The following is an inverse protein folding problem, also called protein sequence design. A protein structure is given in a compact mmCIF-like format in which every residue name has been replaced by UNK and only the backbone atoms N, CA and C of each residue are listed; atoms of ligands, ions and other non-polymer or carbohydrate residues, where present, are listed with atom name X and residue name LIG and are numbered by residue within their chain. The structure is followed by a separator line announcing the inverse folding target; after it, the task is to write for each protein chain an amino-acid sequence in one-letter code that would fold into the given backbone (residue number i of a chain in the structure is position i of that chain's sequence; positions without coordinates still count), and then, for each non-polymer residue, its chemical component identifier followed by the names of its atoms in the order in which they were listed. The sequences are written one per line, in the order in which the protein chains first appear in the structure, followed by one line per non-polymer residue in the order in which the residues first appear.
data_IF_346977887022
#
_entry.id   IF_346977887022
#
_cell.length_a   1.000
_cell.length_b   1.000
_cell.length_c   1.000
_cell.angle_alpha   90.00
_cell.angle_beta   90.00
_cell.angle_gamma   90.00
#
_symmetry.space_group_name_H-M   'P 1'
#
loop_
_entity.id
_entity.type
_entity.pdbx_description
1 polymer ?
#
# COMPACT_ATOMS: atom_id res chain seq x y z
N UNK A 1 7.36 -17.47 17.45
CA UNK A 1 5.92 -17.71 16.85
C UNK A 1 5.14 -16.38 16.73
N UNK A 2 4.80 -15.98 15.62
CA UNK A 2 4.24 -14.40 15.26
C UNK A 2 2.77 -14.20 16.27
N UNK A 3 2.69 -14.01 17.33
CA UNK A 3 1.18 -13.63 17.90
C UNK A 3 0.15 -12.53 17.11
N UNK A 4 -0.02 -13.43 16.17
CA UNK A 4 -1.19 -12.38 15.49
C UNK A 4 -2.49 -11.76 16.38
N UNK A 5 -1.96 -10.59 17.52
CA UNK A 5 -2.90 -9.76 17.77
C UNK A 5 -4.33 -9.41 17.08
N UNK A 6 -4.49 -9.94 16.05
CA UNK A 6 -5.70 -9.35 15.13
C UNK A 6 -5.11 -8.15 14.31
N UNK A 7 -3.81 -8.65 13.88
CA UNK A 7 -2.79 -7.80 12.58
C UNK A 7 -3.04 -8.37 11.38
N UNK A 8 -3.23 -7.54 10.40
CA UNK A 8 -3.04 -8.05 8.55
C UNK A 8 -1.89 -7.67 8.67
N UNK A 9 -1.06 -8.78 7.83
CA UNK A 9 0.22 -8.66 6.91
C UNK A 9 -0.08 -7.97 5.94
N UNK A 10 0.44 -7.03 5.55
CA UNK A 10 0.66 -6.22 3.63
C UNK A 10 2.05 -6.68 3.07
N UNK A 11 2.44 -7.52 2.58
CA UNK A 11 3.72 -7.43 1.69
C UNK A 11 3.81 -6.51 0.84
N UNK A 12 4.76 -5.39 1.18
CA UNK A 12 5.16 -4.35 0.57
C UNK A 12 6.43 -4.00 -0.20
N UNK A 13 6.56 -5.74 -1.24
CA UNK A 13 7.96 -5.81 -1.65
C UNK A 13 7.49 -6.55 -2.92
N UNK A 14 8.54 -6.80 -4.14
CA UNK A 14 8.50 -7.37 -5.46
C UNK A 14 9.42 -8.57 -5.00
N UNK A 15 9.49 -9.16 -6.00
CA UNK A 15 9.84 -10.53 -5.95
C UNK A 15 11.69 -10.37 -5.89
N UNK A 16 12.09 -9.52 -6.17
CA UNK A 16 13.81 -8.91 -6.25
C UNK A 16 13.66 -7.73 -5.09
N UNK A 17 12.91 -7.87 -4.06
CA UNK A 17 13.01 -7.52 -2.83
C UNK A 17 12.28 -6.39 -2.03
N UNK A 18 12.64 -5.76 -0.98
CA UNK A 18 11.69 -4.41 -0.98
C UNK A 18 12.15 -3.63 -2.13
N UNK A 19 11.00 -2.65 -2.28
CA UNK A 19 10.94 -1.34 -3.31
C UNK A 19 12.22 -0.85 -2.64
N UNK A 20 13.19 -0.04 -3.28
CA UNK A 20 13.88 0.81 -3.54
C UNK A 20 13.94 2.06 -4.25
N UNK A 21 14.80 3.27 -4.06
CA UNK A 21 14.31 4.68 -4.20
C UNK A 21 13.25 4.98 -3.97
N UNK A 22 12.48 5.77 -4.74
CA UNK A 22 10.98 6.67 -4.78
C UNK A 22 10.02 6.37 -5.61
N UNK A 23 9.74 4.81 -5.38
CA UNK A 23 8.84 3.48 -6.18
C UNK A 23 7.32 4.37 -6.32
N UNK A 24 6.91 4.80 -4.87
CA UNK A 24 5.54 5.51 -5.03
C UNK A 24 5.38 6.39 -3.58
N UNK A 25 4.69 7.32 -4.02
CA UNK A 25 4.16 8.43 -2.62
C UNK A 25 3.65 7.49 -1.55
N UNK A 26 2.82 7.20 -1.71
CA UNK A 26 1.54 6.70 -0.83
C UNK A 26 0.87 5.01 -1.04
N UNK A 27 0.71 4.11 0.05
CA UNK A 27 0.42 2.65 -0.47
C UNK A 27 -1.19 3.31 0.53
N UNK A 28 -1.79 2.16 -0.66
CA UNK A 28 -3.25 2.52 -0.16
C UNK A 28 -3.37 0.83 0.02
N UNK A 29 -3.90 0.87 1.46
CA UNK A 29 -4.16 -0.78 1.82
C UNK A 29 -5.01 -1.54 2.91
N UNK A 30 -5.97 -1.27 1.82
CA UNK A 30 -7.76 -2.07 2.50
C UNK A 30 -7.80 -3.64 2.95
N UNK A 31 -7.90 -3.08 4.27
CA UNK A 31 -8.63 -4.82 5.01
C UNK A 31 -10.03 -4.88 4.75
N UNK A 32 -10.10 -5.76 3.88
CA UNK A 32 -11.34 -6.55 3.20
C UNK A 32 -12.06 -6.98 4.93
N UNK A 33 -11.75 -7.72 6.16
CA UNK A 33 -12.34 -8.32 7.32
C UNK A 33 -12.43 -6.48 7.93
N UNK A 34 -12.72 -5.62 7.56
CA UNK A 34 -12.66 -4.83 9.03
C UNK A 34 -13.33 -3.40 8.04
N UNK A 35 -13.34 -3.54 6.31
CA UNK A 35 -14.06 -2.76 5.31
C UNK A 35 -13.53 -1.53 5.40
N UNK A 36 -12.34 -1.26 5.36
CA UNK A 36 -11.32 0.21 6.00
C UNK A 36 -10.04 0.09 4.76
N UNK A 37 -9.94 1.62 4.67
CA UNK A 37 -7.94 2.12 4.09
C UNK A 37 -7.37 2.23 4.88
N UNK A 38 -6.13 2.23 4.73
CA UNK A 38 -4.98 2.84 5.26
C UNK A 38 -3.97 3.43 4.01
N UNK A 39 -3.93 4.67 4.70
CA UNK A 39 -3.30 5.38 3.48
C UNK A 39 -1.99 5.80 4.07
N UNK A 40 -0.81 5.61 3.78
CA UNK A 40 -0.02 5.61 4.21
C UNK A 40 1.39 6.02 3.32
N UNK A 41 2.32 6.84 3.75
CA UNK A 41 3.43 7.78 3.39
C UNK A 41 4.38 6.84 2.75
N UNK A 42 4.70 6.65 1.45
CA UNK A 42 6.16 5.55 1.38
C UNK A 42 7.21 5.79 2.31
N UNK A 43 7.63 6.64 3.17
CA UNK A 43 8.38 7.07 4.06
C UNK A 43 8.25 5.91 5.06
N UNK A 44 7.52 5.97 5.03
CA UNK A 44 6.78 4.75 6.78
C UNK A 44 7.29 3.08 5.94
N UNK A 45 7.04 3.20 4.92
CA UNK A 45 7.27 1.53 4.21
C UNK A 45 8.68 1.24 3.83
N UNK A 46 9.51 2.52 3.41
CA UNK A 46 11.03 2.38 2.85
C UNK A 46 11.37 1.18 3.05
N UNK A 47 12.08 0.37 2.50
CA UNK A 47 13.11 -0.64 2.98
C UNK A 47 12.38 -1.93 3.53
N UNK A 48 10.86 -1.79 4.00
CA UNK A 48 10.28 -3.21 4.45
C UNK A 48 9.81 -3.91 3.23
N UNK A 49 9.87 -5.34 3.88
CA UNK A 49 9.41 -6.40 3.09
C UNK A 49 8.15 -6.44 3.38
N UNK A 50 7.71 -5.93 4.41
CA UNK A 50 5.93 -6.39 4.66
C UNK A 50 5.92 -5.08 5.81
N UNK A 51 4.16 -4.68 5.84
CA UNK A 51 4.08 -3.99 7.16
C UNK A 51 2.72 -4.39 7.75
N UNK A 52 2.79 -4.47 8.94
CA UNK A 52 1.80 -5.00 10.60
C UNK A 52 0.56 -3.93 10.56
N UNK A 53 -0.23 -4.57 9.79
CA UNK A 53 -1.91 -2.94 10.20
C UNK A 53 -2.39 -3.64 11.03
N UNK A 54 -2.72 -3.23 12.44
CA UNK A 54 -3.02 -3.63 13.83
C UNK A 54 -4.60 -3.00 13.86
N UNK A 55 -5.91 -2.99 13.02
CA UNK A 55 -7.13 -2.12 12.93
C UNK A 55 -7.51 -1.95 14.91
N UNK A 56 -7.29 -2.85 15.25
CA UNK A 56 -7.98 -3.43 16.61
C UNK A 56 -7.45 -2.64 17.95
N UNK A 57 -5.78 -3.06 17.99
CA UNK A 57 -5.30 -2.06 18.88
C UNK A 57 -5.37 -0.88 18.75
N UNK A 58 -5.58 -0.06 20.35
CA UNK A 58 -5.50 1.75 20.68
C UNK A 58 -4.27 2.37 19.92
N UNK A 59 -3.35 1.66 20.09
CA UNK A 59 -1.84 2.42 19.94
C UNK A 59 -1.18 1.16 18.33
N UNK A 60 -1.44 1.34 17.65
CA UNK A 60 -0.73 0.43 16.61
C UNK A 60 0.24 1.89 15.74
N UNK A 61 1.29 1.04 15.11
CA UNK A 61 2.17 1.76 14.04
C UNK A 61 1.51 2.95 12.98
N UNK A 62 0.96 2.39 12.51
CA UNK A 62 0.21 2.64 11.32
C UNK A 62 -1.32 3.13 12.02
N UNK A 63 -1.61 3.43 12.93
CA UNK A 63 -2.94 3.91 13.28
C UNK A 63 -3.72 5.80 12.89
N UNK A 64 -2.48 6.38 12.80
CA UNK A 64 -3.03 7.58 12.08
C UNK A 64 -3.06 7.53 10.78
N UNK A 65 -3.01 6.75 9.84
CA UNK A 65 -3.01 6.19 8.57
C UNK A 65 -4.65 5.55 8.30
N UNK A 66 -5.13 5.32 9.07
CA UNK A 66 -6.24 4.85 9.06
C UNK A 66 -7.48 5.81 8.44
N UNK A 67 -8.33 5.64 7.06
CA UNK A 67 -9.03 6.88 6.16
C UNK A 67 -8.40 8.35 6.14
N UNK A 68 -6.80 8.04 5.69
CA UNK A 68 -5.87 9.59 5.84
C UNK A 68 -5.96 9.33 4.04
N UNK A 69 -7.22 9.91 4.10
CA UNK A 69 -7.52 10.06 2.39
C UNK A 69 -6.93 11.63 2.37
N UNK A 70 -7.23 12.81 3.46
CA UNK A 70 -6.78 13.88 3.26
C UNK A 70 -4.89 14.13 3.35
N UNK A 71 -4.45 12.48 3.43
CA UNK A 71 -3.08 13.05 2.88
C UNK A 71 -2.70 13.00 1.31
N UNK A 72 -3.80 12.73 0.65
CA UNK A 72 -4.18 12.67 -0.77
C UNK A 72 -4.29 14.22 -1.32
N UNK A 73 -5.14 14.68 -0.35
CA UNK A 73 -5.65 16.00 -0.92
C UNK A 73 -4.95 16.93 -1.24
N UNK A 74 -4.78 17.50 -1.98
CA UNK A 74 -3.83 18.99 -2.50
C UNK A 74 -4.31 20.26 -1.28
N UNK A 75 -3.82 20.76 -1.30
CA UNK A 75 -3.67 22.19 -0.31
C UNK A 75 -4.72 22.61 -0.60
N UNK A 76 -4.80 22.88 -2.31
CA UNK A 76 -6.24 24.11 -2.56
C UNK A 76 -7.45 23.41 -3.24
N UNK A 77 -7.53 22.24 -2.96
CA UNK A 77 -8.56 21.27 -3.49
C UNK A 77 -9.13 20.95 -4.78
N UNK A 78 -8.03 22.05 -5.75
CA UNK A 78 -7.91 22.05 -7.11
C UNK A 78 -6.97 21.18 -7.91
N UNK A 79 -7.60 19.84 -7.84
CA UNK A 79 -6.45 18.86 -8.84
C UNK A 79 -7.28 17.70 -9.51
N UNK A 80 -7.10 17.71 -10.61
CA UNK A 80 -7.82 17.09 -11.74
C UNK A 80 -6.54 15.96 -11.89
N UNK A 81 -6.77 14.76 -11.96
CA UNK A 81 -5.52 13.50 -11.79
C UNK A 81 -5.48 13.68 -13.20
N UNK A 82 -4.59 14.25 -14.13
CA UNK A 82 -4.53 14.72 -15.45
C UNK A 82 -4.02 13.04 -15.98
N UNK A 83 -3.50 12.12 -15.70
CA UNK A 83 -3.17 10.96 -15.72
C UNK A 83 -3.03 10.18 -14.86
N UNK A 84 -3.72 8.74 -14.80
CA UNK A 84 -3.66 7.84 -13.89
C UNK A 84 -3.01 6.88 -14.39
N UNK A 85 -1.71 6.00 -14.68
CA UNK A 85 -0.74 4.87 -15.20
C UNK A 85 -1.27 3.87 -13.90
N UNK A 86 -1.25 2.50 -14.67
CA UNK A 86 -1.63 1.14 -13.93
C UNK A 86 -0.22 0.41 -14.56
N UNK A 87 0.64 0.06 -13.81
CA UNK A 87 1.65 -1.16 -14.28
C UNK A 87 0.63 -2.48 -13.98
N UNK A 88 -0.03 -3.17 -14.62
CA UNK A 88 -0.09 -4.42 -14.78
C UNK A 88 0.84 -5.14 -16.19
N UNK A 89 1.69 -5.75 -15.48
CA UNK A 89 2.31 -6.98 -16.65
C UNK A 89 1.45 -7.08 -17.68
N UNK A 90 1.27 -6.59 -18.49
CA UNK A 90 0.95 -7.18 -20.35
C UNK A 90 1.18 -8.30 -20.41
N UNK A 91 -0.23 -9.60 -19.94
CA UNK A 91 0.08 -10.77 -20.82
C UNK A 91 0.80 -10.99 -21.55
N UNK A 92 1.99 -11.77 -21.33
CA UNK A 92 2.85 -12.28 -22.19
C UNK A 92 2.00 -13.03 -23.71
N UNK A 93 2.31 -12.55 -24.64
CA UNK A 93 1.58 -13.23 -25.66
C UNK A 93 2.54 -14.39 -25.67
N UNK A 94 1.78 -15.92 -25.28
CA UNK A 94 2.74 -17.18 -26.09
C UNK A 94 2.12 -17.74 -26.95
N UNK A 95 2.95 -17.01 -28.11
CA UNK A 95 3.39 -17.75 -29.56
C UNK A 95 3.37 -19.58 -29.04
N UNK A 96 2.58 -20.03 -29.40
CA UNK A 96 2.51 -21.79 -29.51
C UNK A 96 2.75 -21.78 -31.12
N UNK A 97 4.21 -22.23 -31.12
CA UNK A 97 4.97 -22.35 -32.07
C UNK A 97 4.04 -24.01 -32.27
N UNK A 98 3.89 -24.67 -33.83
CA UNK A 98 3.47 -25.42 -34.52
C UNK A 98 4.62 -26.33 -34.94
#
# INVERSE_FOLDING_TARGET
MFRDRGGYSCTVRGCRGPYQGDPFDFLAAYLIPDDMWYIIPAEKCSGQGSIALYPKLKKSKYGAYREAWHLLERPNGEGVVKQIEACAEGAAQVEWGV
#
